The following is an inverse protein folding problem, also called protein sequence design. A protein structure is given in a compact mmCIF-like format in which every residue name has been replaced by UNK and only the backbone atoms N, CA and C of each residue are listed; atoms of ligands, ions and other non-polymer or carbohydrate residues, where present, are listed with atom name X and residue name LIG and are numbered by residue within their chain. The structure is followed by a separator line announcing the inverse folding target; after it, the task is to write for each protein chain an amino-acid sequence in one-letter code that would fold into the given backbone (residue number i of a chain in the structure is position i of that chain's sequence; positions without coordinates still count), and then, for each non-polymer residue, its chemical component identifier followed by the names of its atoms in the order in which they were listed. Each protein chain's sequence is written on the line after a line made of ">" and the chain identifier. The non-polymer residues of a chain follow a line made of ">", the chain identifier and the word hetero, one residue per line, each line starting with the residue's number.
data_IF_912811073723
#
_entry.id   IF_912811073723
#
_cell.length_a   1.000
_cell.length_b   1.000
_cell.length_c   1.000
_cell.angle_alpha   90.00
_cell.angle_beta   90.00
_cell.angle_gamma   90.00
#
_symmetry.space_group_name_H-M   'P 1'
#
loop_
_entity.id
_entity.type
_entity.pdbx_description
1 polymer ?
#
# COMPACT_ATOMS: atom_id res chain seq x y z
N UNK A 1 -3.74 -38.60 21.33
CA UNK A 1 -3.61 -37.45 21.66
C UNK A 1 -2.15 -36.76 21.04
N UNK A 2 -0.85 -37.20 21.63
CA UNK A 2 0.28 -37.33 20.91
C UNK A 2 0.79 -37.20 19.07
N UNK A 3 -0.43 -38.34 18.65
CA UNK A 3 -0.28 -38.25 17.07
C UNK A 3 -0.78 -37.39 16.62
N UNK A 4 -2.03 -36.69 17.12
CA UNK A 4 -2.52 -35.65 16.72
C UNK A 4 -1.92 -34.76 16.53
N UNK A 5 -1.38 -34.15 17.99
CA UNK A 5 -0.03 -33.38 18.19
C UNK A 5 0.82 -33.04 17.36
N UNK A 6 1.76 -34.30 16.89
CA UNK A 6 2.58 -34.42 15.62
C UNK A 6 2.34 -33.75 14.49
N UNK A 7 0.79 -34.53 14.24
CA UNK A 7 0.03 -34.10 12.80
C UNK A 7 0.05 -33.06 12.60
N UNK A 8 -0.85 -31.92 13.91
CA UNK A 8 -0.72 -30.44 13.80
C UNK A 8 0.30 -29.32 13.44
N UNK A 9 1.31 -30.24 14.17
CA UNK A 9 2.87 -29.86 14.44
C UNK A 9 3.65 -29.70 12.84
N UNK A 10 3.34 -30.75 12.43
CA UNK A 10 4.25 -31.28 10.63
C UNK A 10 2.96 -30.02 10.29
N UNK A 11 2.02 -29.85 9.66
CA UNK A 11 1.18 -29.21 8.90
C UNK A 11 0.63 -27.23 9.20
N UNK A 12 1.05 -27.20 10.19
CA UNK A 12 0.96 -25.52 10.58
C UNK A 12 1.86 -25.33 11.53
N UNK A 13 2.94 -25.94 12.19
CA UNK A 13 3.94 -25.34 13.17
C UNK A 13 5.07 -24.92 12.81
N UNK A 14 5.76 -24.46 11.50
CA UNK A 14 6.17 -23.62 10.97
C UNK A 14 5.45 -22.24 10.74
N UNK A 15 4.46 -22.24 10.50
CA UNK A 15 3.19 -20.85 10.43
C UNK A 15 2.93 -20.26 12.03
N UNK A 16 3.20 -21.62 13.09
CA UNK A 16 2.59 -20.49 14.56
C UNK A 16 4.04 -20.44 15.08
N UNK A 17 5.13 -20.85 14.29
CA UNK A 17 6.32 -20.71 15.17
C UNK A 17 6.86 -19.36 14.73
N UNK A 18 6.67 -19.03 13.13
CA UNK A 18 7.21 -17.97 12.87
C UNK A 18 6.12 -16.69 13.60
N UNK A 19 4.98 -16.72 13.95
CA UNK A 19 4.68 -15.75 15.09
C UNK A 19 4.91 -15.67 15.94
N UNK A 20 5.21 -16.45 16.93
CA UNK A 20 5.87 -16.51 18.11
C UNK A 20 6.83 -16.31 18.04
N UNK A 21 7.85 -16.66 17.16
CA UNK A 21 9.48 -15.66 17.12
C UNK A 21 9.34 -13.81 16.88
N UNK A 22 7.90 -13.75 15.86
CA UNK A 22 7.92 -12.43 15.58
C UNK A 22 7.44 -11.64 17.05
N UNK A 23 6.74 -12.29 17.79
CA UNK A 23 5.91 -12.26 19.34
C UNK A 23 7.52 -11.77 20.23
N UNK A 24 8.32 -12.56 20.34
CA UNK A 24 9.07 -12.78 21.39
C UNK A 24 9.99 -11.42 20.74
N UNK A 25 10.49 -11.41 19.05
CA UNK A 25 11.65 -9.50 18.74
C UNK A 25 10.87 -8.77 19.18
N UNK A 26 9.64 -8.62 19.24
CA UNK A 26 8.85 -7.29 19.15
C UNK A 26 8.99 -7.07 20.78
N UNK A 27 8.72 -8.28 21.86
CA UNK A 27 9.09 -8.09 23.22
C UNK A 27 10.64 -7.91 23.41
N UNK A 28 10.95 -8.30 23.24
CA UNK A 28 12.48 -7.98 23.16
C UNK A 28 12.56 -6.55 23.03
N UNK A 29 12.86 -5.95 21.80
CA UNK A 29 12.39 -3.88 21.61
C UNK A 29 11.88 -3.55 22.53
N UNK A 30 10.62 -3.72 22.81
CA UNK A 30 9.69 -3.06 23.70
C UNK A 30 10.16 -2.79 24.41
N UNK A 31 10.68 -3.62 25.58
CA UNK A 31 11.65 -3.80 26.76
C UNK A 31 13.14 -3.14 26.55
N UNK A 32 13.41 -3.42 25.17
CA UNK A 32 14.41 -2.28 25.56
C UNK A 32 14.62 -1.19 25.33
N UNK A 33 13.02 -0.45 24.75
CA UNK A 33 12.50 0.63 24.89
C UNK A 33 11.67 1.35 26.26
N UNK A 34 12.12 0.11 26.84
CA UNK A 34 11.21 0.57 28.23
C UNK A 34 9.99 0.55 28.55
N UNK A 35 9.19 0.20 27.09
CA UNK A 35 7.68 0.26 26.24
C UNK A 35 7.04 -1.15 26.94
N UNK A 36 5.50 -1.02 26.69
CA UNK A 36 4.61 -2.33 26.93
C UNK A 36 3.45 -1.96 26.03
N UNK A 37 2.75 -3.16 25.91
CA UNK A 37 1.32 -2.72 25.25
C UNK A 37 0.65 -2.77 26.54
N UNK A 38 -0.52 -2.02 26.41
CA UNK A 38 -1.60 -2.10 27.54
C UNK A 38 -2.52 -2.56 26.65
N UNK A 39 -3.14 -2.95 27.40
CA UNK A 39 -5.23 -3.66 27.39
C UNK A 39 -5.90 -2.44 26.56
N UNK A 40 -5.73 -1.19 27.01
CA UNK A 40 -6.43 0.15 25.99
C UNK A 40 -5.28 0.16 24.71
N UNK A 41 -4.77 0.40 24.66
CA UNK A 41 -3.60 0.68 23.54
C UNK A 41 -4.23 -0.55 22.64
N UNK A 42 -4.65 -1.96 22.85
CA UNK A 42 -5.27 -3.03 21.97
C UNK A 42 -6.76 -2.71 21.50
N UNK A 43 -7.23 -1.93 22.65
CA UNK A 43 -8.63 -1.87 22.68
C UNK A 43 -8.79 -0.39 21.40
N UNK A 44 -7.82 0.67 21.50
CA UNK A 44 -7.72 1.37 20.30
C UNK A 44 -7.89 1.02 18.67
N UNK A 45 -7.07 0.11 18.94
CA UNK A 45 -6.61 -0.77 17.72
C UNK A 45 -7.25 -1.32 16.89
N UNK A 46 -8.25 -2.43 18.15
CA UNK A 46 -9.18 -3.04 17.29
C UNK A 46 -10.38 -1.83 17.04
N UNK A 47 -10.67 -1.00 17.82
CA UNK A 47 -12.00 0.49 17.50
C UNK A 47 -11.06 0.63 15.79
N UNK A 48 -10.11 1.11 15.94
CA UNK A 48 -9.43 2.00 14.78
C UNK A 48 -9.61 0.89 13.39
N UNK A 49 -9.33 -0.04 13.40
CA UNK A 49 -9.48 -1.76 12.48
C UNK A 49 -11.24 -1.39 12.36
N UNK A 50 -11.84 -1.71 13.66
CA UNK A 50 -13.77 -1.33 13.40
C UNK A 50 -13.65 -0.66 12.34
N UNK A 51 -13.70 1.04 12.27
CA UNK A 51 -13.89 1.90 11.76
C UNK A 51 -13.18 2.13 9.99
N UNK A 52 -12.12 1.87 10.17
CA UNK A 52 -11.62 1.46 8.67
C UNK A 52 -11.80 0.11 7.84
N UNK A 53 -12.82 -0.34 8.62
CA UNK A 53 -13.81 -1.62 8.13
C UNK A 53 -14.74 -1.32 7.57
N UNK A 54 -15.43 -0.07 7.70
CA UNK A 54 -16.65 0.67 8.04
C UNK A 54 -17.85 0.03 9.17
N UNK A 55 -17.39 -0.85 9.93
CA UNK A 55 -17.88 -0.78 10.96
C UNK A 55 -17.83 -0.23 12.22
N UNK A 56 -19.14 1.12 11.94
CA UNK A 56 -19.57 2.29 12.49
C UNK A 56 -20.87 2.54 12.99
N UNK A 57 -21.48 2.35 14.20
CA UNK A 57 -22.58 2.79 14.91
C UNK A 57 -23.00 4.24 14.24
N UNK A 58 -24.50 4.61 14.51
CA UNK A 58 -25.32 5.30 13.72
C UNK A 58 -24.63 6.97 14.54
N UNK A 59 -24.40 6.65 15.78
CA UNK A 59 -23.55 8.01 16.20
C UNK A 59 -21.52 7.99 15.92
N UNK A 60 -21.36 7.41 15.03
CA UNK A 60 -19.88 7.33 14.22
C UNK A 60 -18.85 6.93 15.15
N UNK A 61 -19.01 5.94 16.47
CA UNK A 61 -18.49 5.13 16.72
C UNK A 61 -18.11 3.76 16.42
N UNK A 62 -16.83 3.43 16.96
CA UNK A 62 -16.67 2.20 16.32
C UNK A 62 -17.51 0.86 16.63
N UNK A 63 -18.08 0.15 16.31
CA UNK A 63 -18.60 -1.09 16.35
C UNK A 63 -18.10 -2.31 16.18
N UNK A 64 -17.12 -2.56 17.55
CA UNK A 64 -16.51 -3.41 17.93
C UNK A 64 -16.75 -4.56 17.77
N UNK A 65 -18.09 -4.37 18.30
CA UNK A 65 -19.16 -5.84 18.54
C UNK A 65 -19.13 -7.12 17.21
N UNK A 66 -19.59 -5.47 16.17
CA UNK A 66 -19.81 -6.03 14.86
C UNK A 66 -18.62 -6.59 14.33
N UNK A 67 -17.59 -6.11 13.90
CA UNK A 67 -16.25 -5.87 14.10
C UNK A 67 -15.69 -7.41 14.26
N UNK A 68 -15.87 -7.72 15.61
CA UNK A 68 -15.09 -9.14 16.33
C UNK A 68 -15.90 -10.30 15.73
N UNK A 69 -17.32 -10.38 15.81
CA UNK A 69 -18.07 -11.01 14.91
C UNK A 69 -17.71 -11.82 13.78
N UNK A 70 -17.44 -10.54 12.85
CA UNK A 70 -16.97 -10.56 11.34
C UNK A 70 -15.69 -11.34 11.20
N UNK A 71 -14.40 -11.14 12.34
CA UNK A 71 -13.63 -11.66 12.05
C UNK A 71 -13.47 -13.00 12.95
N UNK A 72 -14.25 -13.09 13.73
CA UNK A 72 -14.16 -14.49 14.42
C UNK A 72 -15.06 -15.44 13.59
N UNK A 73 -15.87 -14.67 12.65
CA UNK A 73 -16.67 -16.06 12.07
C UNK A 73 -16.37 -16.50 10.77
N UNK A 74 -15.18 -15.03 9.64
CA UNK A 74 -14.83 -15.63 8.58
C UNK A 74 -13.03 -16.22 8.51
N UNK A 75 -12.69 -16.09 9.99
CA UNK A 75 -11.16 -16.93 9.79
C UNK A 75 -10.67 -17.57 10.33
N UNK A 76 -12.37 -18.33 10.61
CA UNK A 76 -12.20 -19.38 11.78
C UNK A 76 -11.00 -19.55 13.11
N UNK A 77 -10.91 -18.22 13.46
CA UNK A 77 -10.26 -17.60 14.72
C UNK A 77 -10.59 -17.50 15.86
N UNK A 78 -10.14 -17.73 17.25
CA UNK A 78 -11.25 -17.59 18.11
C UNK A 78 -10.40 -15.47 18.64
N UNK A 79 -11.04 -15.35 19.28
CA UNK A 79 -10.76 -13.65 19.92
C UNK A 79 -9.74 -13.29 20.38
N UNK A 80 -8.87 -14.36 21.15
CA UNK A 80 -7.75 -14.19 21.52
C UNK A 80 -6.54 -14.55 20.84
N UNK A 81 -6.46 -15.43 19.56
CA UNK A 81 -5.49 -15.67 18.85
C UNK A 81 -5.75 -14.47 17.61
N UNK A 82 -6.91 -13.84 17.06
CA UNK A 82 -7.02 -12.31 16.80
C UNK A 82 -6.19 -11.43 17.40
N UNK A 83 -6.55 -11.56 18.78
CA UNK A 83 -5.79 -10.24 19.73
C UNK A 83 -4.30 -10.17 19.19
N UNK A 84 -4.14 -11.64 19.72
CA UNK A 84 -2.89 -12.31 19.77
C UNK A 84 -1.39 -11.81 18.96
N UNK A 85 -2.30 -12.39 17.57
CA UNK A 85 -1.61 -12.64 16.34
C UNK A 85 -1.50 -11.14 15.59
N UNK A 86 -2.47 -10.62 15.36
CA UNK A 86 -3.15 -9.48 14.49
C UNK A 86 -2.65 -7.79 15.09
N UNK A 87 -3.63 -8.15 16.33
CA UNK A 87 -3.71 -6.85 17.10
C UNK A 87 -2.35 -5.94 18.14
N UNK A 88 -2.04 -7.31 18.81
CA UNK A 88 -0.78 -7.02 19.52
C UNK A 88 0.38 -6.56 18.41
N UNK A 89 0.88 -7.36 17.78
CA UNK A 89 1.93 -7.16 16.89
C UNK A 89 2.09 -5.80 15.78
N UNK A 90 0.57 -5.45 16.02
CA UNK A 90 0.04 -4.05 14.92
C UNK A 90 0.86 -2.77 16.37
N UNK A 91 -0.04 -3.06 17.43
CA UNK A 91 0.20 -1.82 18.37
C UNK A 91 1.74 -1.85 19.08
N UNK A 92 2.57 -3.12 18.77
CA UNK A 92 4.05 -3.02 19.35
C UNK A 92 4.55 -2.21 18.47
N UNK A 93 4.48 -2.65 17.01
CA UNK A 93 5.25 -2.25 16.02
C UNK A 93 4.78 -0.58 16.46
N UNK A 94 3.64 0.07 16.47
CA UNK A 94 3.17 1.52 16.80
C UNK A 94 3.92 2.04 17.38
N UNK A 95 4.32 1.48 18.56
CA UNK A 95 4.85 1.76 19.68
C UNK A 95 6.49 2.09 19.42
N UNK A 96 6.44 1.11 18.92
CA UNK A 96 8.77 0.95 18.81
C UNK A 96 8.89 2.08 17.49
N UNK A 97 7.73 2.62 17.10
CA UNK A 97 7.86 3.23 15.40
C UNK A 97 7.43 5.02 15.50
N UNK A 98 6.46 5.01 17.12
CA UNK A 98 5.46 6.31 16.71
C UNK A 98 6.29 7.91 16.72
N UNK A 99 7.46 7.56 17.42
CA UNK A 99 8.37 8.55 18.10
C UNK A 99 9.39 9.09 16.59
N UNK A 100 9.30 7.93 16.04
CA UNK A 100 10.17 8.03 14.74
C UNK A 100 9.44 9.07 13.29
N UNK A 101 7.99 9.22 13.32
CA UNK A 101 7.16 9.60 12.37
C UNK A 101 6.51 11.05 12.61
N UNK A 102 7.42 11.66 11.63
CA UNK A 102 6.89 13.24 11.52
C UNK A 102 6.21 13.43 10.40
N UNK A 103 5.17 14.39 10.21
CA UNK A 103 4.34 15.09 9.17
C UNK A 103 5.29 16.22 8.66
N UNK A 104 6.15 16.66 7.80
CA UNK A 104 6.63 18.13 7.26
C UNK A 104 5.43 18.66 6.77
N UNK A 105 5.34 20.21 6.66
CA UNK A 105 4.72 20.98 5.74
C UNK A 105 4.78 20.55 4.29
N UNK A 106 6.30 19.99 3.51
CA UNK A 106 6.27 19.27 2.80
C UNK A 106 5.81 18.07 2.20
N UNK A 107 5.10 17.44 3.46
CA UNK A 107 4.58 16.39 2.93
C UNK A 107 3.29 16.47 2.75
N UNK A 108 2.34 17.90 3.29
CA UNK A 108 1.26 18.24 3.17
C UNK A 108 1.16 18.65 2.29
N UNK A 109 1.88 19.80 1.90
CA UNK A 109 2.18 20.16 0.43
C UNK A 109 2.03 19.10 -0.76
N UNK A 110 3.23 18.27 -1.09
CA UNK A 110 2.99 16.79 -2.04
C UNK A 110 1.16 16.41 -1.61
N UNK A 111 1.29 16.16 -0.55
CA UNK A 111 -0.01 15.61 -0.48
C UNK A 111 -1.00 16.10 -1.18
N UNK A 112 -1.37 17.15 -0.80
CA UNK A 112 -2.70 18.58 -1.07
C UNK A 112 -2.61 18.16 -2.74
N UNK A 113 -1.12 18.70 -3.09
CA UNK A 113 -0.82 18.67 -4.86
C UNK A 113 -1.32 17.03 -5.75
N UNK A 114 -0.88 15.92 -4.94
CA UNK A 114 -1.06 14.84 -5.32
C UNK A 114 -2.63 14.14 -4.91
N UNK A 115 -3.72 14.78 -4.16
CA UNK A 115 -5.32 14.72 -4.29
C UNK A 115 -6.04 15.87 -5.05
N UNK A 116 -5.32 17.04 -5.10
CA UNK A 116 -6.28 18.04 -4.91
C UNK A 116 -5.29 19.12 -6.15
N UNK A 117 -3.85 18.98 -6.99
CA UNK A 117 -3.47 19.16 -7.95
C UNK A 117 -3.99 19.13 -9.29
N UNK A 118 -2.76 19.70 -10.22
CA UNK A 118 -3.37 19.68 -11.41
C UNK A 118 -3.28 18.24 -11.77
N UNK A 119 -3.88 17.76 -12.93
CA UNK A 119 -3.67 16.54 -13.56
C UNK A 119 -3.15 16.34 -15.31
N UNK A 120 -2.53 15.45 -15.69
CA UNK A 120 -2.32 15.67 -17.23
C UNK A 120 -2.88 14.24 -17.78
N UNK A 121 -4.13 14.46 -18.28
CA UNK A 121 -4.48 13.33 -19.46
C UNK A 121 -3.55 12.93 -20.45
N UNK A 122 -3.49 11.46 -20.29
CA UNK A 122 -2.45 10.98 -21.34
C UNK A 122 -3.08 9.30 -21.75
N UNK A 123 -2.34 9.34 -23.13
CA UNK A 123 -2.57 7.59 -23.39
C UNK A 123 -1.41 7.32 -22.92
N UNK A 124 -1.12 6.06 -22.88
CA UNK A 124 -0.31 5.10 -21.95
C UNK A 124 -0.10 4.19 -22.76
N UNK A 125 1.41 3.55 -23.46
CA UNK A 125 1.32 2.19 -23.69
C UNK A 125 2.63 1.24 -23.21
N UNK A 126 2.90 0.55 -22.33
CA UNK A 126 3.61 -0.25 -21.29
C UNK A 126 3.97 -1.29 -22.02
N UNK A 127 5.75 -1.23 -22.27
CA UNK A 127 6.25 -2.50 -23.07
C UNK A 127 6.98 -3.23 -22.01
N UNK A 128 7.26 -4.51 -22.57
CA UNK A 128 7.98 -5.18 -21.70
C UNK A 128 9.75 -5.39 -22.06
N UNK A 129 10.34 -4.83 -22.89
CA UNK A 129 11.36 -4.36 -23.69
C UNK A 129 11.77 -2.88 -24.27
N UNK A 130 13.29 -2.29 -24.09
CA UNK A 130 13.58 -0.97 -24.73
C UNK A 130 13.26 -1.32 -26.10
N UNK A 131 13.61 -2.44 -26.75
CA UNK A 131 13.24 -2.26 -28.13
C UNK A 131 12.19 -2.34 -29.13
N UNK A 132 11.34 -3.09 -28.22
CA UNK A 132 9.77 -2.64 -28.32
C UNK A 132 9.28 -1.43 -27.85
N UNK A 133 10.01 -1.01 -27.16
CA UNK A 133 9.27 0.99 -26.66
C UNK A 133 9.75 1.42 -27.97
N UNK A 134 10.84 1.64 -28.34
CA UNK A 134 11.25 2.07 -29.88
C UNK A 134 10.79 1.91 -30.69
N UNK A 135 10.21 0.26 -31.27
CA UNK A 135 9.24 0.19 -32.33
C UNK A 135 8.16 1.17 -32.15
N UNK A 136 7.35 1.06 -31.48
CA UNK A 136 6.43 1.76 -30.96
C UNK A 136 6.24 3.14 -30.99
N UNK A 137 7.64 3.54 -30.48
CA UNK A 137 7.50 4.90 -30.02
C UNK A 137 7.74 5.73 -31.54
N UNK A 138 8.59 5.11 -32.35
CA UNK A 138 8.79 5.14 -34.22
C UNK A 138 7.86 5.49 -34.79
N UNK A 139 6.89 3.94 -34.53
CA UNK A 139 5.03 4.25 -34.85
C UNK A 139 4.08 5.59 -34.79
N UNK A 140 4.30 5.62 -33.80
CA UNK A 140 3.58 6.74 -32.58
C UNK A 140 4.13 8.30 -33.37
N UNK A 141 5.42 8.24 -33.29
CA UNK A 141 5.80 9.30 -33.98
C UNK A 141 5.47 9.61 -35.64
N UNK A 142 5.52 8.92 -36.40
CA UNK A 142 5.16 8.50 -37.58
C UNK A 142 3.80 8.82 -38.01
N UNK A 143 2.61 8.48 -36.88
CA UNK A 143 1.44 9.09 -36.73
C UNK A 143 0.87 9.23 -35.65
N UNK A 144 0.65 10.75 -35.70
CA UNK A 144 0.46 11.71 -34.53
C UNK A 144 -0.97 12.03 -33.93
N UNK A 145 -1.79 11.08 -34.10
CA UNK A 145 -2.98 10.63 -33.92
C UNK A 145 -3.56 10.15 -32.62
N UNK A 146 -4.41 10.27 -31.92
CA UNK A 146 -4.51 10.08 -30.15
C UNK A 146 -5.34 8.71 -30.72
N UNK A 147 -6.18 8.46 -31.86
CA UNK A 147 -6.40 7.02 -32.30
C UNK A 147 -5.38 5.80 -32.36
N UNK A 148 -4.71 6.52 -33.14
CA UNK A 148 -3.69 5.55 -33.73
C UNK A 148 -3.06 4.85 -32.56
N UNK A 149 -2.24 5.90 -31.78
CA UNK A 149 -1.61 5.53 -30.24
C UNK A 149 -2.62 4.90 -29.67
N UNK A 150 -4.06 4.83 -29.50
CA UNK A 150 -4.56 3.80 -28.71
C UNK A 150 -4.85 2.47 -29.58
N UNK A 151 -4.60 2.16 -30.73
CA UNK A 151 -4.52 1.13 -31.30
C UNK A 151 -3.42 0.57 -31.28
N UNK A 152 -2.16 0.98 -31.01
CA UNK A 152 -0.58 0.82 -31.06
C UNK A 152 -1.15 0.46 -29.20
N UNK A 153 -1.25 0.72 -28.63
CA UNK A 153 -1.53 0.46 -26.67
C UNK A 153 -2.56 -0.64 -27.03
N UNK A 154 -3.29 -0.81 -27.42
CA UNK A 154 -4.54 -2.24 -27.75
C UNK A 154 -3.39 -3.31 -27.95
N UNK A 155 -2.63 -3.01 -29.18
CA UNK A 155 -1.70 -4.06 -29.59
C UNK A 155 -0.32 -4.44 -29.29
N UNK A 156 -0.10 -3.22 -28.53
CA UNK A 156 1.38 -3.85 -28.03
C UNK A 156 1.63 -3.66 -26.07
N UNK A 157 0.34 -2.98 -25.68
CA UNK A 157 0.45 -2.61 -24.06
C UNK A 157 0.79 -3.92 -23.55
N UNK A 158 1.59 -4.40 -22.65
CA UNK A 158 1.33 -5.70 -21.80
C UNK A 158 0.58 -5.30 -20.53
N UNK A 159 0.45 -4.12 -19.83
CA UNK A 159 -0.49 -3.66 -18.89
C UNK A 159 -2.07 -3.62 -19.32
N UNK A 160 -2.68 -4.21 -18.62
CA UNK A 160 -3.40 -4.61 -19.02
C UNK A 160 -4.91 -3.24 -19.07
N UNK A 161 -5.00 -2.74 -18.20
CA UNK A 161 -5.61 -1.36 -17.85
C UNK A 161 -5.47 -0.55 -19.23
N UNK A 162 -4.56 -0.19 -20.09
CA UNK A 162 -3.66 0.42 -20.57
C UNK A 162 -4.35 -0.22 -22.11
N UNK A 163 -3.91 -1.54 -22.64
CA UNK A 163 -4.22 -2.44 -23.34
C UNK A 163 -5.58 -2.19 -23.96
N UNK A 164 -6.46 -2.54 -22.40
CA UNK A 164 -8.26 -2.80 -23.22
C UNK A 164 -8.69 -1.58 -23.19
N UNK A 165 -8.53 -0.41 -22.81
CA UNK A 165 -8.46 1.19 -22.49
C UNK A 165 -8.00 1.66 -23.93
N UNK A 166 -7.63 1.17 -24.68
CA UNK A 166 -6.87 2.02 -25.49
C UNK A 166 -5.98 2.95 -25.19
N UNK A 167 -4.54 2.77 -24.48
CA UNK A 167 -4.35 4.00 -23.66
C UNK A 167 -4.68 4.61 -22.44
N UNK A 168 -6.08 4.69 -22.41
CA UNK A 168 -6.94 5.48 -21.57
C UNK A 168 -6.35 4.45 -19.98
N UNK A 169 -5.47 5.75 -19.29
CA UNK A 169 -5.29 5.19 -17.66
C UNK A 169 -5.92 6.55 -17.10
N UNK A 170 -6.15 6.50 -15.60
CA UNK A 170 -6.59 7.50 -14.79
C UNK A 170 -5.29 8.83 -15.08
N UNK A 171 -5.93 10.06 -14.90
CA UNK A 171 -5.01 11.28 -15.59
C UNK A 171 -4.12 11.14 -14.09
N UNK A 172 -2.84 11.16 -14.79
CA UNK A 172 -1.45 11.87 -13.86
C UNK A 172 -1.52 12.55 -13.37
N UNK A 173 -0.98 12.92 -11.52
CA UNK A 173 -0.98 13.76 -10.85
C UNK A 173 0.52 14.09 -10.33
N UNK A 174 1.01 15.07 -9.60
CA UNK A 174 2.21 14.64 -9.25
C UNK A 174 2.22 13.95 -7.96
N UNK A 175 3.24 13.78 -7.14
CA UNK A 175 3.60 12.72 -6.03
C UNK A 175 2.53 11.77 -6.10
N UNK A 176 2.41 10.93 -7.43
CA UNK A 176 1.74 9.56 -7.22
C UNK A 176 2.30 8.58 -6.75
N UNK A 177 3.39 8.64 -6.77
CA UNK A 177 4.60 7.58 -6.58
C UNK A 177 5.33 7.07 -7.75
N UNK A 178 5.03 7.22 -8.93
CA UNK A 178 6.14 7.55 -9.93
C UNK A 178 6.92 8.74 -10.54
N UNK A 179 7.39 9.44 -10.04
CA UNK A 179 8.19 10.49 -10.23
C UNK A 179 8.75 10.44 -11.51
N UNK A 180 9.61 9.97 -12.09
CA UNK A 180 9.85 9.62 -13.58
C UNK A 180 8.87 9.50 -14.88
N UNK A 181 8.02 8.71 -14.61
CA UNK A 181 6.15 9.43 -15.21
C UNK A 181 5.69 10.50 -15.16
N UNK A 182 5.65 10.89 -13.95
CA UNK A 182 5.23 12.23 -13.53
C UNK A 182 6.11 13.18 -14.71
N UNK A 183 6.89 13.39 -14.04
CA UNK A 183 8.12 14.55 -14.34
C UNK A 183 7.86 14.53 -16.08
N UNK A 184 7.67 13.57 -16.79
CA UNK A 184 7.43 13.46 -18.03
C UNK A 184 6.32 14.07 -18.99
N UNK A 185 5.32 13.68 -18.10
CA UNK A 185 4.05 13.68 -18.15
C UNK A 185 3.83 15.43 -18.50
N UNK A 186 4.11 15.85 -16.92
CA UNK A 186 3.63 17.09 -16.97
C UNK A 186 4.54 18.14 -17.91
N UNK A 187 6.08 17.86 -18.24
CA UNK A 187 6.54 18.44 -19.40
C UNK A 187 5.74 18.61 -20.67
N UNK A 188 5.01 17.88 -21.13
CA UNK A 188 4.78 17.61 -22.53
C UNK A 188 3.37 18.50 -22.65
N UNK A 189 3.26 18.72 -23.70
CA UNK A 189 2.36 19.81 -24.24
C UNK A 189 0.98 18.67 -24.80
N UNK A 190 -0.13 19.32 -25.22
CA UNK A 190 -1.40 18.47 -25.45
C UNK A 190 -0.79 18.33 -27.31
N UNK A 191 -0.91 16.96 -27.42
CA UNK A 191 -0.51 16.21 -28.73
C UNK A 191 0.35 15.51 -29.07
N UNK A 192 1.77 16.28 -27.49
CA UNK A 192 3.15 15.80 -27.62
C UNK A 192 3.43 14.18 -27.42
N UNK A 193 4.26 13.65 -27.96
CA UNK A 193 4.90 12.34 -27.29
C UNK A 193 5.37 12.13 -26.50
N UNK A 194 6.02 11.37 -25.75
CA UNK A 194 7.13 11.62 -24.81
C UNK A 194 8.62 10.82 -25.40
N UNK A 195 9.28 10.80 -24.45
CA UNK A 195 10.44 10.14 -24.57
C UNK A 195 10.26 8.68 -23.64
N UNK A 196 10.80 7.82 -24.16
CA UNK A 196 10.88 6.45 -23.76
C UNK A 196 11.31 6.02 -22.30
N UNK A 197 10.16 6.26 -20.92
CA UNK A 197 10.49 6.03 -19.63
C UNK A 197 10.69 5.11 -19.02
N UNK A 198 12.30 4.75 -18.66
CA UNK A 198 12.23 3.01 -17.82
C UNK A 198 11.63 3.44 -16.29
N UNK A 199 10.33 2.20 -16.10
CA UNK A 199 9.83 1.79 -14.54
C UNK A 199 10.25 0.53 -14.83
N UNK A 200 11.33 0.45 -13.68
CA UNK A 200 12.12 -0.74 -13.32
C UNK A 200 12.27 -2.22 -14.80
N UNK A 201 11.68 -3.10 -14.82
CA UNK A 201 11.65 -3.61 -16.07
C UNK A 201 10.96 -3.62 -17.08
N UNK A 202 10.32 -2.20 -17.31
CA UNK A 202 9.04 -2.20 -18.09
C UNK A 202 9.65 -0.54 -18.72
N UNK A 203 9.46 0.03 -19.93
CA UNK A 203 9.20 0.92 -20.78
C UNK A 203 7.81 1.32 -20.46
N UNK A 204 7.85 2.63 -20.71
CA UNK A 204 6.65 3.58 -20.60
C UNK A 204 6.20 4.42 -21.96
N UNK A 205 5.49 4.47 -22.87
CA UNK A 205 5.45 5.12 -24.10
C UNK A 205 4.43 6.16 -23.54
N UNK A 206 4.41 7.61 -23.87
CA UNK A 206 3.07 8.18 -23.66
C UNK A 206 2.69 9.28 -24.49
N UNK A 207 1.46 9.75 -24.10
CA UNK A 207 0.72 10.85 -25.37
C UNK A 207 -0.17 11.62 -24.80
N UNK A 208 0.40 12.92 -24.28
CA UNK A 208 -0.48 13.73 -23.82
C UNK A 208 -1.22 14.47 -24.53
N UNK A 209 -3.06 14.01 -23.99
CA UNK A 209 -4.02 14.52 -24.13
C UNK A 209 -4.63 15.80 -24.09
N UNK A 210 -4.09 16.43 -22.59
CA UNK A 210 -4.31 17.41 -22.32
C UNK A 210 -4.02 17.63 -20.65
N UNK A 211 -4.29 18.83 -20.65
CA UNK A 211 -3.35 19.71 -18.80
C UNK A 211 -4.64 19.49 -18.25
N UNK A 212 -5.79 19.39 -17.52
CA UNK A 212 -6.47 19.78 -16.66
C UNK A 212 -6.39 20.77 -14.67
N UNK A 213 -6.77 21.58 -14.99
CA UNK A 213 -6.42 22.71 -13.82
C UNK A 213 -7.13 21.99 -12.69
N UNK A 214 -7.34 21.94 -11.39
CA UNK A 214 -7.42 22.28 -10.53
C UNK A 214 -8.68 22.77 -9.82
N UNK A 215 -9.75 23.21 -10.51
CA UNK A 215 -10.48 24.38 -10.48
C UNK A 215 -11.37 24.48 -9.19
N UNK A 216 -11.61 23.24 -8.93
CA UNK A 216 -12.85 22.67 -7.77
C UNK A 216 -11.62 22.27 -6.29
N UNK A 217 -10.41 22.24 -6.49
CA UNK A 217 -9.65 22.20 -5.28
C UNK A 217 -10.12 22.93 -3.87
N UNK A 218 -10.13 22.18 -2.81
CA UNK A 218 -10.63 22.67 -1.49
C UNK A 218 -9.62 23.44 -0.63
N UNK A 219 -10.21 24.65 -0.23
CA UNK A 219 -8.88 25.62 -0.06
C UNK A 219 -7.87 24.47 1.14
N UNK A 220 -6.47 24.65 0.86
CA UNK A 220 -5.44 23.71 1.55
C UNK A 220 -5.35 23.89 3.71
N UNK A 221 -6.20 25.04 3.92
CA UNK A 221 -6.47 24.83 5.24
C UNK A 221 -7.36 24.34 5.65
N UNK A 222 -8.78 23.85 4.49
CA UNK A 222 -9.76 23.20 5.02
C UNK A 222 -9.76 21.40 4.93
N UNK A 223 -8.57 21.00 4.33
CA UNK A 223 -8.07 19.72 4.28
C UNK A 223 -6.72 19.28 4.91
N UNK A 224 -6.16 20.84 5.49
CA UNK A 224 -5.07 20.14 6.18
C UNK A 224 -5.14 19.02 7.22
N UNK A 225 -6.16 19.07 8.29
CA UNK A 225 -5.77 18.06 9.20
C UNK A 225 -6.52 16.39 8.76
N UNK A 226 -6.78 16.59 7.26
CA UNK A 226 -7.17 15.36 7.02
C UNK A 226 -6.01 14.94 6.31
N UNK A 227 -5.49 15.73 5.62
CA UNK A 227 -4.52 15.50 4.61
C UNK A 227 -3.25 14.81 5.88
N UNK A 228 -2.82 15.72 6.47
CA UNK A 228 -1.74 15.20 7.84
C UNK A 228 -2.08 14.14 8.35
N UNK A 229 -3.85 13.37 9.22
CA UNK A 229 -3.91 12.39 8.98
C UNK A 229 -3.18 11.28 8.49
N UNK A 230 -4.10 11.11 7.18
CA UNK A 230 -3.94 10.39 6.25
C UNK A 230 -2.18 10.31 5.81
N UNK A 231 -1.29 11.12 5.77
CA UNK A 231 -0.14 10.80 5.26
C UNK A 231 0.75 10.70 6.53
N UNK A 232 0.41 10.80 7.93
CA UNK A 232 0.95 10.39 8.79
C UNK A 232 0.48 8.64 9.09
N UNK A 233 -0.58 8.47 8.72
CA UNK A 233 -1.05 6.85 8.82
C UNK A 233 -0.46 6.14 7.81
N UNK A 234 0.06 6.72 6.44
CA UNK A 234 0.68 6.10 5.47
C UNK A 234 2.55 5.85 5.86
N UNK A 235 2.66 6.94 6.48
CA UNK A 235 4.06 7.07 6.66
C UNK A 235 4.47 6.27 7.82
N UNK A 236 3.57 6.39 8.92
CA UNK A 236 3.62 5.21 10.32
C UNK A 236 3.64 3.62 9.60
N UNK A 237 2.56 2.95 8.61
CA UNK A 237 2.41 1.64 8.57
C UNK A 237 4.16 1.60 7.25
N UNK A 238 4.29 2.66 6.41
CA UNK A 238 5.59 2.22 6.00
C UNK A 238 6.62 2.18 6.98
N UNK A 239 7.17 2.70 8.45
CA UNK A 239 8.01 2.62 9.43
C UNK A 239 7.96 1.91 9.76
N UNK A 240 6.59 1.26 10.19
CA UNK A 240 6.57 -0.20 10.91
C UNK A 240 7.15 -1.78 10.34
N UNK A 241 6.65 -1.53 8.49
CA UNK A 241 6.99 -2.55 7.55
C UNK A 241 8.45 -2.25 7.67
N UNK A 242 9.35 -1.48 7.65
CA UNK A 242 10.81 -1.21 7.61
C UNK A 242 11.24 -1.51 8.84
N UNK A 243 10.76 -0.77 10.14
CA UNK A 243 11.24 -1.23 11.34
C UNK A 243 11.11 -2.90 11.80
N UNK A 244 10.37 -3.87 11.15
CA UNK A 244 9.91 -5.15 11.45
C UNK A 244 11.48 -5.97 10.78
N UNK A 245 11.18 -5.45 9.23
CA UNK A 245 12.04 -6.25 8.49
C UNK A 245 14.12 -5.92 9.14
N UNK A 246 13.97 -4.95 9.79
CA UNK A 246 15.29 -4.42 10.31
C UNK A 246 15.32 -5.36 11.35
N UNK A 247 14.42 -5.45 12.43
CA UNK A 247 14.74 -6.45 13.52
C UNK A 247 14.51 -7.86 12.85
N UNK A 248 13.85 -8.24 11.97
CA UNK A 248 13.96 -9.76 11.70
C UNK A 248 14.90 -9.80 10.89
N UNK A 249 16.13 -9.26 10.00
CA UNK A 249 17.16 -9.21 9.16
C UNK A 249 18.16 -9.14 10.45
N UNK A 250 18.26 -8.74 11.50
CA UNK A 250 19.08 -8.35 12.56
C UNK A 250 19.39 -9.49 13.43
N UNK A 251 18.22 -10.08 13.69
CA UNK A 251 18.20 -11.08 15.06
C UNK A 251 18.80 -12.26 14.75
N UNK A 252 19.08 -13.02 15.81
CA UNK A 252 19.66 -13.96 15.93
C UNK A 252 18.73 -14.93 15.72
N UNK A 253 18.64 -15.99 14.98
CA UNK A 253 17.33 -16.64 15.44
C UNK A 253 17.93 -18.34 15.55
N UNK A 254 17.74 -19.12 16.39
CA UNK A 254 17.53 -20.72 16.52
C UNK A 254 16.44 -21.12 16.17
N UNK A 255 15.89 -21.58 15.38
CA UNK A 255 14.65 -22.08 14.94
C UNK A 255 15.44 -24.15 15.17
N UNK A 256 14.87 -24.77 16.14
CA UNK A 256 14.64 -26.02 16.83
C UNK A 256 14.12 -26.91 15.94
N UNK A 257 12.62 -26.51 15.65
CA UNK A 257 12.04 -27.49 14.81
C UNK A 257 12.26 -27.77 13.16
N UNK A 258 13.18 -26.69 13.03
CA UNK A 258 13.52 -26.87 11.50
C UNK A 258 15.14 -27.07 11.30
N UNK A 259 16.06 -27.23 12.51
CA UNK A 259 17.79 -26.91 12.61
C UNK A 259 17.90 -26.09 12.26
N UNK A 260 17.27 -24.73 11.36
CA UNK A 260 18.02 -23.82 11.06
C UNK A 260 18.29 -22.63 11.83
N UNK A 261 19.52 -22.18 11.73
CA UNK A 261 20.28 -21.21 12.29
C UNK A 261 20.06 -19.85 11.10
N UNK A 262 19.62 -18.99 11.58
CA UNK A 262 19.45 -17.54 11.12
C UNK A 262 20.83 -16.49 12.19
N UNK A 263 21.65 -15.96 11.37
CA UNK A 263 22.19 -15.23 12.37
C UNK A 263 22.24 -13.47 11.16
N UNK A 264 22.50 -12.47 11.71
CA UNK A 264 21.93 -11.31 11.28
C UNK A 264 22.85 -10.54 10.49
N UNK A 265 23.36 -11.52 9.71
CA UNK A 265 24.41 -10.54 8.81
C UNK A 265 24.50 -12.23 7.58
N UNK A 266 23.54 -12.89 7.29
CA UNK A 266 23.24 -13.54 5.92
C UNK A 266 22.03 -13.92 5.67
N UNK A 267 21.18 -13.27 5.61
CA UNK A 267 20.00 -12.81 5.06
C UNK A 267 19.74 -11.47 3.89
N UNK A 268 20.43 -10.73 3.57
CA UNK A 268 20.36 -9.51 2.75
C UNK A 268 20.54 -10.41 1.45
N UNK A 269 20.46 -11.69 1.03
CA UNK A 269 20.55 -12.23 -0.21
C UNK A 269 19.03 -13.14 -0.24
N UNK A 270 18.39 -13.68 0.50
CA UNK A 270 17.53 -14.59 0.38
C UNK A 270 16.12 -13.92 1.24
N UNK A 271 15.69 -12.63 1.13
CA UNK A 271 14.63 -11.88 1.47
C UNK A 271 13.24 -12.44 0.32
N UNK A 272 12.94 -13.31 0.45
CA UNK A 272 11.06 -13.39 -0.24
C UNK A 272 10.66 -12.51 0.44
N UNK A 273 9.79 -11.13 0.24
CA UNK A 273 9.29 -10.52 0.87
C UNK A 273 8.17 -10.92 1.96
N UNK A 274 8.33 -11.27 2.98
CA UNK A 274 7.52 -12.36 4.12
C UNK A 274 6.57 -11.18 4.03
N UNK A 275 5.30 -12.27 3.65
CA UNK A 275 3.82 -11.74 3.44
C UNK A 275 3.85 -10.68 4.79
N UNK A 276 3.78 -9.59 4.56
CA UNK A 276 3.45 -8.55 5.56
C UNK A 276 2.43 -9.00 6.60
N UNK A 277 2.62 -8.81 7.67
CA UNK A 277 1.95 -8.81 8.76
C UNK A 277 0.42 -9.41 7.93
N UNK A 278 -0.44 -10.44 8.43
CA UNK A 278 -1.97 -10.64 7.22
C UNK A 278 -2.66 -10.09 8.12
N UNK A 279 -2.30 -8.72 6.74
CA UNK A 279 -3.77 -7.87 6.96
C UNK A 279 -4.49 -8.73 6.88
N UNK A 280 -5.38 -9.26 7.25
CA UNK A 280 -6.30 -10.10 7.37
C UNK A 280 -7.33 -9.73 5.45
N UNK A 281 -7.26 -10.10 4.25
CA UNK A 281 -7.53 -10.22 3.23
C UNK A 281 -8.82 -10.26 3.35
N UNK A 282 -9.73 -8.95 3.59
CA UNK A 282 -10.96 -9.09 3.00
C UNK A 282 -11.42 -9.46 1.35
N UNK A 283 -11.77 -10.67 1.62
CA UNK A 283 -12.34 -10.83 -0.11
C UNK A 283 -13.13 -9.38 -0.49
N UNK A 284 -12.80 -8.95 -1.48
CA UNK A 284 -14.18 -7.60 -2.09
C UNK A 284 -14.03 -6.37 -2.13
N UNK A 285 -13.19 -5.98 -0.87
CA UNK A 285 -13.54 -4.45 -0.85
C UNK A 285 -12.06 -3.44 -1.48
N UNK A 286 -12.43 -2.95 -2.50
CA UNK A 286 -12.27 -2.49 -3.67
C UNK A 286 -12.33 -0.77 -2.70
N UNK A 287 -11.70 -0.14 -2.46
CA UNK A 287 -11.52 1.50 -1.87
C UNK A 287 -12.51 2.06 -2.71
N UNK A 288 -14.04 2.39 -1.85
CA UNK A 288 -14.51 3.28 -2.39
C UNK A 288 -14.11 4.62 -2.73
N UNK A 289 -13.57 4.88 -4.04
CA UNK A 289 -13.96 5.99 -4.22
C UNK A 289 -15.30 6.63 -4.46
N UNK A 290 -15.72 7.19 -3.59
CA UNK A 290 -17.30 7.67 -3.53
C UNK A 290 -17.54 9.08 -2.77
N UNK A 291 -17.05 9.99 -3.33
CA UNK A 291 -17.39 11.92 -3.40
C UNK A 291 -18.49 11.79 -4.36
N UNK A 292 -19.85 11.27 -3.79
CA UNK A 292 -20.86 11.98 -4.98
C UNK A 292 -20.91 13.41 -4.09
N UNK A 293 -21.33 13.87 -5.02
CA UNK A 293 -21.55 15.61 -4.60
C UNK A 293 -23.60 15.58 -4.55
N UNK A 294 -23.90 15.96 -3.59
CA UNK A 294 -25.07 16.68 -2.97
C UNK A 294 -25.71 17.15 -4.07
N UNK A 295 -26.44 16.89 -4.82
CA UNK A 295 -27.24 17.01 -5.86
C UNK A 295 -28.79 17.86 -5.14
N UNK A 296 -28.82 19.21 -5.45
CA UNK A 296 -30.12 19.30 -4.65
C UNK A 296 -31.61 18.84 -5.92
N UNK A 297 -32.53 18.86 -5.14
CA UNK A 297 -33.90 19.07 -5.38
C UNK A 297 -34.28 19.53 -6.87
N UNK A 298 -35.38 19.36 -7.43
CA UNK A 298 -36.29 19.16 -8.23
C UNK A 298 -36.68 17.79 -8.77
#
# INVERSE_FOLDING_TARGET
>A
MQQLAEECVSRHGTDVLEGEINRVLLTQHLKQAGQTVADEDMNQEVAAAAIMYGFVKSDGSADIDAWLKKVISEDDATLELYLQDAVWPSVALKKIVNESVEVSEQDLQKGYEANYGDQVEVLVCVLGSQRRAQEVWEMAQANGTEKFFGDLAYQYSIEPTSKYNFGKVPPIRKHSGQPAVENEAFRLKAGELSSIVALGDKFVVMRCVGHKKSDAAPEYEAVKEELHRDIFEKKLRLAMSQRFEQIRTTAQIHNVLTGTRQTGKENASRVQPASAVKTVPVPGVTPRNNVRPAGGTR
#
